data_IF_937411055865
#
_entry.id   IF_937411055865
#
_cell.length_a   1.000
_cell.length_b   1.000
_cell.length_c   1.000
_cell.angle_alpha   90.00
_cell.angle_beta   90.00
_cell.angle_gamma   90.00
#
_symmetry.space_group_name_H-M   'P 1'
#
loop_
_entity.id
_entity.type
_entity.pdbx_description
1 polymer ?
#
# COMPACT_ATOMS: atom_id res chain seq x y z
N UNK A 1 13.29 11.92 -36.45
CA UNK A 1 12.91 13.27 -36.52
C UNK A 1 11.33 12.67 -36.55
N UNK A 2 10.31 13.20 -36.46
CA UNK A 2 8.71 12.90 -36.60
C UNK A 2 7.96 12.02 -34.78
N UNK A 3 7.93 13.41 -33.82
CA UNK A 3 6.95 13.70 -32.83
C UNK A 3 5.18 13.25 -33.19
N UNK A 4 4.87 12.59 -32.63
CA UNK A 4 3.22 12.02 -32.21
C UNK A 4 2.99 12.78 -31.28
N UNK A 5 1.44 13.98 -31.41
CA UNK A 5 0.97 14.45 -30.66
C UNK A 5 -0.29 14.13 -29.80
N UNK A 6 -0.30 14.51 -28.76
CA UNK A 6 -1.33 14.63 -27.47
C UNK A 6 -2.89 14.77 -28.33
N UNK A 7 -3.63 13.64 -27.94
CA UNK A 7 -4.82 14.49 -27.74
C UNK A 7 -6.08 14.32 -26.97
N UNK A 8 -6.34 15.23 -26.38
CA UNK A 8 -7.17 15.83 -25.11
C UNK A 8 -8.32 15.40 -25.70
N UNK A 9 -9.10 14.61 -24.83
CA UNK A 9 -10.53 14.41 -25.17
C UNK A 9 -11.70 14.70 -24.01
N UNK A 10 -11.79 16.02 -24.32
CA UNK A 10 -12.71 17.49 -23.12
C UNK A 10 -14.18 16.12 -23.24
N UNK A 11 -15.00 16.34 -22.34
CA UNK A 11 -16.07 16.26 -21.67
C UNK A 11 -17.08 17.03 -22.84
N UNK A 12 -18.38 16.29 -23.32
CA UNK A 12 -19.28 16.92 -23.75
C UNK A 12 -21.21 16.93 -22.78
N UNK A 13 -21.21 18.09 -22.67
CA UNK A 13 -22.60 18.33 -21.57
C UNK A 13 -23.56 19.33 -23.17
N UNK A 14 -24.88 19.01 -22.53
CA UNK A 14 -25.83 19.50 -22.80
C UNK A 14 -26.69 19.64 -24.53
N UNK A 15 -27.70 20.00 -24.70
CA UNK A 15 -28.74 20.43 -25.42
C UNK A 15 -29.93 19.24 -26.40
N UNK A 16 -31.01 19.30 -25.90
CA UNK A 16 -32.06 19.66 -25.91
C UNK A 16 -33.07 19.64 -27.15
N UNK A 17 -34.31 19.95 -26.69
CA UNK A 17 -35.27 20.42 -27.50
C UNK A 17 -36.23 19.37 -28.47
N UNK A 18 -37.60 18.79 -28.27
CA UNK A 18 -38.79 19.36 -28.26
C UNK A 18 -39.11 19.15 -29.60
N UNK A 19 -40.01 18.14 -29.65
CA UNK A 19 -41.75 18.07 -30.48
C UNK A 19 -42.57 16.34 -30.18
N UNK A 20 -43.57 16.66 -28.83
CA UNK A 20 -44.95 17.29 -29.49
C UNK A 20 -45.35 16.54 -30.40
N UNK A 21 -46.16 15.22 -30.04
CA UNK A 21 -47.18 14.64 -31.14
C UNK A 21 -48.22 14.23 -30.02
N UNK A 22 -49.48 14.86 -28.99
CA UNK A 22 -50.22 13.94 -28.99
C UNK A 22 -51.31 13.82 -29.65
N UNK A 23 -51.42 12.50 -28.91
CA UNK A 23 -52.77 11.39 -28.87
C UNK A 23 -53.67 10.90 -27.59
N UNK A 24 -54.50 11.30 -27.46
CA UNK A 24 -55.35 11.46 -26.20
C UNK A 24 -56.13 10.11 -26.49
N UNK A 25 -56.19 8.67 -25.66
CA UNK A 25 -57.15 7.72 -25.67
C UNK A 25 -57.06 7.42 -24.14
N UNK A 26 -58.00 7.78 -23.39
CA UNK A 26 -58.39 7.75 -21.93
C UNK A 26 -58.97 6.68 -22.22
N UNK A 27 -58.82 5.56 -21.28
CA UNK A 27 -59.03 4.17 -20.64
C UNK A 27 -59.10 4.01 -19.11
N UNK A 28 -60.50 4.51 -18.33
CA UNK A 28 -60.52 4.35 -16.94
C UNK A 28 -60.73 2.77 -16.79
N UNK A 29 -59.47 2.19 -16.02
CA UNK A 29 -59.86 1.15 -15.08
C UNK A 29 -59.71 0.93 -13.82
N UNK A 30 -60.07 0.75 -12.82
CA UNK A 30 -60.45 0.91 -11.71
C UNK A 30 -59.35 0.00 -10.90
N UNK A 31 -58.44 0.26 -10.02
CA UNK A 31 -57.91 -0.62 -8.58
C UNK A 31 -57.53 -2.27 -8.52
N UNK A 32 -56.35 -1.78 -8.46
CA UNK A 32 -55.93 -2.93 -7.53
C UNK A 32 -54.23 -2.57 -6.65
N UNK A 33 -54.41 -2.12 -6.05
CA UNK A 33 -53.07 -1.92 -5.03
C UNK A 33 -53.02 -3.79 -4.38
N UNK A 34 -51.75 -3.92 -5.14
CA UNK A 34 -51.39 -5.45 -4.72
C UNK A 34 -49.89 -5.96 -5.07
N UNK A 35 -49.02 -5.86 -3.80
CA UNK A 35 -47.78 -6.36 -3.35
C UNK A 35 -46.59 -5.94 -4.15
N UNK A 36 -46.07 -4.89 -4.06
CA UNK A 36 -44.41 -4.57 -4.45
C UNK A 36 -43.62 -6.22 -3.38
N UNK A 37 -43.68 -7.08 -4.48
CA UNK A 37 -42.42 -8.20 -4.11
C UNK A 37 -40.88 -7.10 -3.92
N UNK A 38 -40.60 -7.34 -2.57
CA UNK A 38 -39.52 -7.01 -2.54
C UNK A 38 -38.35 -7.85 -2.87
N UNK A 39 -37.50 -7.58 -4.18
CA UNK A 39 -36.78 -8.34 -4.55
C UNK A 39 -35.09 -8.17 -4.07
N UNK A 40 -34.62 -9.29 -2.92
CA UNK A 40 -33.17 -8.87 -2.62
C UNK A 40 -32.13 -8.73 -3.87
N UNK A 41 -31.20 -7.33 -3.78
CA UNK A 41 -30.82 -7.20 -4.41
C UNK A 41 -29.39 -8.64 -4.09
N UNK A 42 -29.21 -9.08 -5.61
CA UNK A 42 -27.80 -9.77 -5.77
C UNK A 42 -26.47 -9.21 -4.86
N UNK A 43 -26.16 -9.16 -4.14
CA UNK A 43 -24.68 -8.65 -3.42
C UNK A 43 -24.06 -9.35 -4.34
N UNK A 44 -23.00 -8.49 -5.00
CA UNK A 44 -21.69 -8.79 -4.87
C UNK A 44 -20.77 -9.03 -4.42
N UNK A 45 -20.71 -10.72 -4.55
CA UNK A 45 -19.45 -11.29 -4.09
C UNK A 45 -18.02 -10.87 -4.85
N UNK A 46 -17.55 -10.14 -4.04
CA UNK A 46 -15.97 -9.79 -4.35
C UNK A 46 -15.21 -10.80 -3.43
N UNK A 47 -15.00 -11.88 -4.23
CA UNK A 47 -14.39 -12.83 -3.35
C UNK A 47 -12.30 -12.22 -4.38
N UNK A 48 -12.10 -10.77 -3.54
CA UNK A 48 -11.39 -9.53 -3.51
C UNK A 48 -9.98 -10.70 -3.22
N UNK A 49 -8.99 -11.14 -3.46
CA UNK A 49 -7.76 -11.65 -2.79
C UNK A 49 -7.05 -10.71 -2.10
N UNK A 50 -7.07 -10.22 -0.65
CA UNK A 50 -6.26 -9.47 -0.54
C UNK A 50 -4.82 -8.78 -0.77
N UNK A 51 -4.74 -7.24 -1.35
CA UNK A 51 -4.07 -6.75 -2.53
C UNK A 51 -2.68 -6.08 -1.14
N UNK A 52 -2.58 -7.40 -0.30
CA UNK A 52 -1.92 -7.08 1.14
C UNK A 52 -0.27 -7.27 1.32
N UNK A 53 0.28 -8.09 -0.08
CA UNK A 53 1.57 -8.96 0.24
C UNK A 53 2.51 -8.26 -0.32
N UNK A 54 2.30 -6.83 -0.34
CA UNK A 54 3.69 -5.58 -0.66
C UNK A 54 3.56 -4.59 0.22
N UNK A 55 1.94 -4.17 0.57
CA UNK A 55 1.60 -2.96 1.71
C UNK A 55 2.75 -2.71 2.56
N UNK A 56 3.55 -1.93 2.53
CA UNK A 56 4.61 -1.47 3.96
C UNK A 56 3.78 -0.09 4.36
N UNK A 57 3.71 0.03 5.65
CA UNK A 57 3.11 0.87 6.65
C UNK A 57 4.45 1.88 6.87
N UNK A 58 4.42 3.46 7.33
CA UNK A 58 5.53 4.05 7.77
C UNK A 58 4.95 5.12 8.51
N UNK A 59 4.69 5.04 9.91
CA UNK A 59 4.60 5.96 10.75
C UNK A 59 5.63 6.70 11.56
N UNK A 60 5.19 7.82 11.97
CA UNK A 60 6.06 9.28 11.96
C UNK A 60 5.76 10.57 12.59
N UNK A 61 6.75 11.55 13.24
CA UNK A 61 6.51 12.49 14.10
C UNK A 61 6.18 13.34 12.58
N UNK A 62 6.82 13.55 11.72
CA UNK A 62 6.85 14.27 10.33
C UNK A 62 7.59 13.36 8.98
N UNK A 63 6.28 13.22 7.95
CA UNK A 63 6.94 12.79 6.90
C UNK A 63 7.10 13.77 5.78
N UNK A 64 7.96 14.22 4.45
CA UNK A 64 7.93 14.61 3.29
C UNK A 64 8.29 13.80 2.93
N UNK A 65 7.62 13.81 1.33
CA UNK A 65 7.76 13.13 0.10
C UNK A 65 8.12 14.07 -1.00
N UNK A 66 9.42 13.87 -1.82
CA UNK A 66 9.63 14.89 -3.14
C UNK A 66 9.63 13.47 -4.50
N UNK A 67 8.53 13.86 -5.11
CA UNK A 67 8.35 13.22 -6.33
C UNK A 67 9.57 13.56 -7.42
N UNK A 68 10.38 14.44 -7.70
CA UNK A 68 11.04 15.15 -7.99
C UNK A 68 12.58 14.61 -8.15
N UNK A 69 12.91 14.21 -6.67
CA UNK A 69 13.93 12.59 -6.28
C UNK A 69 13.62 11.48 -6.07
N UNK A 70 12.22 11.36 -5.68
CA UNK A 70 11.83 10.10 -5.66
C UNK A 70 11.91 9.69 -4.33
N UNK A 71 11.96 10.24 -3.07
CA UNK A 71 12.83 10.26 -2.07
C UNK A 71 11.35 10.65 -1.06
N UNK A 72 10.97 10.05 -0.62
CA UNK A 72 10.49 9.77 1.00
C UNK A 72 11.20 9.45 2.36
N UNK A 73 10.77 11.39 2.84
CA UNK A 73 11.69 11.16 4.30
C UNK A 73 10.77 11.01 5.33
N UNK A 74 10.85 9.74 6.45
CA UNK A 74 10.12 9.66 7.66
C UNK A 74 11.09 10.34 8.80
N UNK A 75 10.73 11.01 9.58
CA UNK A 75 11.49 11.39 11.32
C UNK A 75 10.72 11.76 12.18
N UNK A 76 11.22 11.11 13.52
CA UNK A 76 10.79 11.40 15.03
C UNK A 76 9.98 9.89 14.90
N UNK A 77 10.26 9.51 16.46
CA UNK A 77 8.97 7.83 16.46
C UNK A 77 8.98 7.32 15.52
N UNK A 78 10.29 6.64 14.21
CA UNK A 78 9.54 5.76 13.21
C UNK A 78 9.05 4.36 13.57
N UNK A 79 8.21 4.03 12.89
CA UNK A 79 7.53 2.65 12.87
C UNK A 79 7.14 2.28 11.62
N UNK A 80 7.88 0.96 11.18
CA UNK A 80 7.59 0.62 9.80
C UNK A 80 6.89 -1.00 9.87
N UNK A 81 5.18 -1.24 9.23
CA UNK A 81 4.59 -2.70 8.99
C UNK A 81 5.03 -3.40 8.30
N UNK A 82 5.02 -4.32 8.47
CA UNK A 82 4.92 -5.37 6.94
C UNK A 82 4.37 -5.74 7.06
N UNK A 83 2.97 -5.58 7.42
CA UNK A 83 2.24 -6.98 7.36
C UNK A 83 2.60 -8.59 6.06
N UNK A 84 2.88 -8.39 5.44
CA UNK A 84 2.96 -9.77 4.42
C UNK A 84 4.61 -10.70 5.15
N UNK A 85 5.21 -10.01 5.77
CA UNK A 85 6.23 -10.61 6.54
C UNK A 85 6.13 -10.79 8.25
N UNK A 86 5.18 -10.93 8.50
CA UNK A 86 5.18 -10.50 9.98
C UNK A 86 6.22 -9.68 10.83
N UNK A 87 6.52 -8.68 10.15
CA UNK A 87 7.54 -7.37 10.39
C UNK A 87 7.27 -6.20 11.30
N UNK A 88 8.02 -5.92 12.20
CA UNK A 88 7.89 -4.24 12.59
C UNK A 88 9.06 -3.96 12.95
N UNK A 89 9.42 -2.77 11.97
CA UNK A 89 10.50 -2.44 12.75
C UNK A 89 10.78 -0.55 13.42
N UNK A 90 11.68 0.32 14.15
CA UNK A 90 11.52 1.15 14.55
C UNK A 90 13.01 1.94 14.49
N UNK A 91 12.86 3.21 14.37
CA UNK A 91 14.29 3.74 14.22
C UNK A 91 13.67 5.29 14.18
N UNK A 92 14.87 6.13 14.59
CA UNK A 92 14.92 7.62 14.45
C UNK A 92 14.50 8.55 13.25
N UNK A 93 15.04 7.99 11.99
CA UNK A 93 14.55 8.37 10.91
C UNK A 93 14.32 7.06 9.82
N UNK A 94 13.48 6.93 8.68
CA UNK A 94 14.02 6.54 7.75
C UNK A 94 13.80 6.97 6.38
N UNK A 95 13.96 6.81 5.41
CA UNK A 95 13.94 6.97 4.07
C UNK A 95 14.11 6.28 3.35
N UNK A 96 13.20 6.47 1.74
CA UNK A 96 12.72 4.75 0.79
C UNK A 96 12.73 6.18 -0.57
N UNK A 97 14.00 5.38 -1.02
CA UNK A 97 14.22 5.77 -2.27
C UNK A 97 13.14 5.08 -3.45
N UNK A 98 12.29 5.24 -3.92
CA UNK A 98 11.28 4.62 -4.76
C UNK A 98 11.69 4.56 -5.74
N UNK A 99 12.86 5.56 -6.38
CA UNK A 99 13.23 4.82 -7.88
C UNK A 99 14.52 3.70 -7.82
N UNK A 100 14.81 3.31 -6.78
CA UNK A 100 15.61 2.20 -6.45
C UNK A 100 15.15 1.12 -5.19
N UNK A 101 13.40 1.38 -5.13
CA UNK A 101 13.12 0.12 -4.60
C UNK A 101 14.64 -0.05 -3.27
N UNK A 102 14.74 0.83 -2.22
CA UNK A 102 15.43 0.88 -1.47
C UNK A 102 14.77 1.71 -0.07
N UNK A 103 14.64 0.70 1.03
CA UNK A 103 14.26 1.58 2.64
C UNK A 103 15.97 1.75 3.55
N UNK A 104 16.36 2.64 4.25
CA UNK A 104 17.11 2.65 5.16
C UNK A 104 16.95 3.75 6.15
N UNK A 105 16.81 2.57 7.04
CA UNK A 105 16.52 3.20 8.42
C UNK A 105 17.92 3.26 9.46
N UNK A 106 17.59 4.54 9.75
CA UNK A 106 18.89 5.43 10.41
C UNK A 106 18.19 5.37 11.90
N UNK A 107 19.61 5.04 13.13
CA UNK A 107 19.04 5.80 14.38
C UNK A 107 18.44 4.50 15.48
N UNK A 108 18.93 3.94 16.24
CA UNK A 108 18.66 3.53 16.92
C UNK A 108 17.48 2.54 16.43
N UNK A 109 18.63 0.94 15.50
CA UNK A 109 17.28 0.34 14.88
C UNK A 109 16.96 -1.02 15.64
N UNK A 110 15.94 -1.33 15.92
CA UNK A 110 15.09 -2.47 16.30
C UNK A 110 14.34 -3.03 15.66
N UNK A 111 13.85 -3.92 14.98
CA UNK A 111 13.45 -4.69 14.17
C UNK A 111 12.91 -6.11 14.79
N UNK A 112 11.87 -6.34 14.47
CA UNK A 112 11.15 -8.25 15.23
C UNK A 112 9.73 -8.42 14.23
N UNK A 113 10.37 -9.74 14.10
CA UNK A 113 9.59 -10.65 13.66
C UNK A 113 8.54 -11.36 14.40
N UNK A 114 7.53 -11.84 13.97
CA UNK A 114 6.43 -12.64 14.53
C UNK A 114 6.74 -13.90 14.87
N UNK A 115 8.09 -14.50 14.40
CA UNK A 115 8.46 -15.69 15.16
C UNK A 115 9.43 -15.65 16.22
N UNK A 116 10.06 -14.14 17.03
CA UNK A 116 10.86 -13.52 17.76
C UNK A 116 12.25 -13.06 17.18
N UNK A 117 12.33 -13.59 16.10
CA UNK A 117 13.78 -13.18 15.47
C UNK A 117 13.44 -11.35 15.48
N UNK A 118 14.85 -11.07 15.99
CA UNK A 118 15.36 -9.59 16.43
C UNK A 118 16.75 -8.78 15.41
N UNK A 119 16.42 -8.24 15.65
CA UNK A 119 17.62 -7.31 14.77
C UNK A 119 18.02 -6.06 15.46
N UNK A 120 19.12 -5.55 16.01
CA UNK A 120 19.57 -3.95 16.68
C UNK A 120 20.74 -3.80 16.10
N UNK A 121 20.49 -2.68 15.17
CA UNK A 121 21.63 -1.62 14.49
C UNK A 121 21.67 -0.22 14.37
N UNK A 122 22.60 0.23 14.06
CA UNK A 122 22.67 1.88 13.99
C UNK A 122 22.09 2.08 12.49
N UNK A 123 22.52 1.45 11.53
CA UNK A 123 21.58 1.60 10.11
C UNK A 123 21.30 0.01 9.68
N UNK A 124 20.23 0.31 9.14
CA UNK A 124 19.54 -1.24 8.37
C UNK A 124 19.40 -0.35 6.56
N UNK A 125 19.67 -0.82 5.98
CA UNK A 125 19.32 -0.79 4.46
C UNK A 125 18.87 -2.50 3.98
N UNK A 126 17.51 -2.18 3.46
CA UNK A 126 16.50 -2.77 2.82
C UNK A 126 16.59 -2.25 1.23
N UNK A 127 16.81 -3.37 0.66
CA UNK A 127 16.61 -3.25 -0.89
C UNK A 127 15.51 -4.26 -1.07
N UNK A 128 14.15 -3.82 -1.27
CA UNK A 128 12.98 -4.44 -2.03
C UNK A 128 13.05 -5.42 -3.30
N UNK A 129 13.48 -4.57 -4.21
CA UNK A 129 13.90 -5.41 -5.35
C UNK A 129 14.31 -6.93 -5.63
N UNK A 130 15.80 -7.43 -4.71
CA UNK A 130 16.18 -8.71 -4.43
C UNK A 130 16.03 -9.15 -3.12
N UNK A 131 15.54 -8.24 -2.43
CA UNK A 131 14.91 -8.73 -0.65
C UNK A 131 16.50 -8.87 -0.26
N UNK A 132 17.35 -7.93 -0.47
CA UNK A 132 18.31 -8.25 0.22
C UNK A 132 18.36 -7.30 1.46
N UNK A 133 19.32 -7.16 2.50
CA UNK A 133 19.11 -6.40 3.69
C UNK A 133 20.55 -6.60 4.19
N UNK A 134 21.36 -4.70 4.71
CA UNK A 134 22.32 -4.52 5.10
C UNK A 134 22.32 -3.42 6.35
N UNK A 135 22.86 -4.22 7.39
CA UNK A 135 23.08 -3.62 8.53
C UNK A 135 23.84 -3.58 9.39
N UNK A 136 24.49 -2.12 9.78
CA UNK A 136 25.81 -1.42 9.70
C UNK A 136 25.40 -0.76 11.38
N UNK A 137 26.79 -0.73 12.25
CA UNK A 137 26.66 -0.74 13.91
C UNK A 137 26.93 1.16 13.56
N UNK A 138 26.79 1.56 14.79
CA UNK A 138 27.11 3.00 15.04
C UNK A 138 29.18 2.46 15.19
N UNK A 139 29.96 3.80 15.16
CA UNK A 139 31.26 3.83 15.42
C UNK A 139 31.52 3.16 16.97
N UNK A 140 32.39 2.22 16.79
CA UNK A 140 32.72 0.97 17.77
C UNK A 140 31.66 0.10 18.29
N UNK A 141 30.40 0.08 17.62
CA UNK A 141 29.48 -0.69 17.99
C UNK A 141 29.43 -1.73 17.77
N UNK A 142 28.34 -2.72 17.62
CA UNK A 142 27.88 -3.74 17.12
C UNK A 142 26.54 -4.20 16.55
N UNK A 143 26.65 -5.12 15.57
CA UNK A 143 25.38 -5.61 15.03
C UNK A 143 24.80 -6.47 15.92
N UNK A 144 23.65 -6.78 16.46
CA UNK A 144 23.54 -7.95 16.99
C UNK A 144 21.73 -8.16 16.62
N UNK A 145 21.71 -9.99 16.19
CA UNK A 145 20.65 -10.49 15.82
C UNK A 145 20.17 -11.65 16.66
N UNK A 146 19.09 -12.10 16.68
CA UNK A 146 19.08 -13.11 17.31
C UNK A 146 18.05 -13.67 16.75
N UNK A 147 17.68 -15.43 16.12
CA UNK A 147 17.12 -15.40 15.42
C UNK A 147 16.74 -16.68 15.55
N UNK A 148 15.78 -18.02 15.55
CA UNK A 148 15.45 -19.54 15.40
C UNK A 148 15.65 -20.15 14.64
N UNK A 149 16.67 -20.81 14.63
CA UNK A 149 17.40 -22.18 13.59
C UNK A 149 16.78 -23.08 13.43
N UNK A 150 16.52 -23.43 12.41
CA UNK A 150 15.33 -25.09 12.27
C UNK A 150 15.91 -25.60 11.47
N UNK A 151 16.62 -26.50 11.76
CA UNK A 151 17.69 -27.20 10.44
C UNK A 151 16.75 -27.91 9.53
N UNK A 152 15.39 -27.90 9.56
CA UNK A 152 14.58 -28.63 8.42
C UNK A 152 13.72 -27.52 8.04
N UNK A 153 14.42 -26.30 7.83
CA UNK A 153 13.03 -25.12 7.23
C UNK A 153 14.20 -24.12 6.75
N UNK A 154 14.44 -23.55 5.92
CA UNK A 154 15.69 -22.53 5.08
C UNK A 154 15.30 -21.43 6.58
N UNK A 155 16.77 -20.91 6.71
CA UNK A 155 17.22 -19.82 7.83
C UNK A 155 16.19 -18.35 7.45
N UNK A 156 15.13 -18.52 7.72
CA UNK A 156 14.40 -16.90 7.92
C UNK A 156 15.44 -16.07 8.63
N UNK A 157 15.90 -14.84 8.12
CA UNK A 157 16.95 -14.07 8.72
C UNK A 157 16.04 -12.69 9.03
N UNK A 158 16.43 -11.87 10.07
CA UNK A 158 15.35 -11.23 11.00
C UNK A 158 15.16 -10.08 9.95
N UNK A 159 15.70 -9.94 8.52
CA UNK A 159 15.51 -9.29 7.41
C UNK A 159 14.93 -8.98 5.86
N UNK A 160 15.22 -10.78 6.06
CA UNK A 160 14.84 -11.54 4.69
C UNK A 160 14.12 -12.35 4.73
N UNK A 161 12.90 -13.11 3.43
CA UNK A 161 12.52 -14.62 3.89
C UNK A 161 13.38 -15.67 3.71
#
# INVERSE_FOLDING_TARGET
MVIRQAQLFKPRSITAIQALTRLLVYALAMASVGLVRSQPLPAPADDAKPVDDGLITIESDSQSADNVTGVVTASGNVRIVYPARGMVATSRQAQYFSREGRLVLSGDVDVIQDDGSTLQAERVTYNLDDERALAVPNQGGQVRSTMILRPDQPAQTPLTP
#
